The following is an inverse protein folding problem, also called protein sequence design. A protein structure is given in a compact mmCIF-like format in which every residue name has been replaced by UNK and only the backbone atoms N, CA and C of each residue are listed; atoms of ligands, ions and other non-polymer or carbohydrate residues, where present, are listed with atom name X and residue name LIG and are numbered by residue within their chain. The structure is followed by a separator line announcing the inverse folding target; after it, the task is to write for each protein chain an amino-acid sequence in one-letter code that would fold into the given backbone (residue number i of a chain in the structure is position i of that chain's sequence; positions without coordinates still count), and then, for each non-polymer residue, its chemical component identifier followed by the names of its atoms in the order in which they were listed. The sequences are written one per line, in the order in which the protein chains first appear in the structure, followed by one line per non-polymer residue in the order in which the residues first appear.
data_IF_853413940525
#
_entry.id   IF_853413940525
#
_cell.length_a   1.000
_cell.length_b   1.000
_cell.length_c   1.000
_cell.angle_alpha   90.00
_cell.angle_beta   90.00
_cell.angle_gamma   90.00
#
_symmetry.space_group_name_H-M   'P 1'
#
loop_
_entity.id
_entity.type
_entity.pdbx_description
1 polymer ?
#
# COMPACT_ATOMS: atom_id res chain seq x y z
N UNK A 1 32.72 25.26 -15.14
CA UNK A 1 30.96 25.69 -15.18
C UNK A 1 30.02 25.06 -15.71
N UNK A 2 28.82 24.75 -14.46
CA UNK A 2 27.67 23.91 -14.43
C UNK A 2 26.98 24.78 -15.81
N UNK A 3 26.70 23.82 -16.68
CA UNK A 3 25.20 24.03 -18.19
C UNK A 3 24.30 24.58 -17.97
N UNK A 4 23.83 25.60 -17.35
CA UNK A 4 22.21 25.76 -16.82
C UNK A 4 20.91 25.04 -18.17
N UNK A 5 21.66 25.51 -18.84
CA UNK A 5 20.54 25.03 -20.23
C UNK A 5 21.09 23.38 -20.11
N UNK A 6 21.69 22.32 -19.91
CA UNK A 6 21.68 21.26 -19.66
C UNK A 6 20.85 20.92 -18.19
N UNK A 7 20.96 21.40 -17.18
CA UNK A 7 20.24 21.15 -15.89
C UNK A 7 18.87 21.77 -16.34
N UNK A 8 18.32 22.50 -16.88
CA UNK A 8 17.28 22.98 -17.50
C UNK A 8 16.24 21.51 -18.31
N UNK A 9 17.24 21.26 -18.81
CA UNK A 9 16.85 19.93 -19.95
C UNK A 9 16.84 19.15 -19.18
N UNK A 10 17.84 18.76 -18.33
CA UNK A 10 17.66 16.88 -17.81
C UNK A 10 16.28 17.32 -16.92
N UNK A 11 16.25 18.51 -15.98
CA UNK A 11 14.84 18.37 -15.00
C UNK A 11 13.53 17.96 -16.09
N UNK A 12 13.40 19.20 -16.89
CA UNK A 12 12.22 18.86 -17.57
C UNK A 12 12.14 17.95 -18.73
N UNK A 13 13.17 17.10 -18.77
CA UNK A 13 13.15 15.70 -19.46
C UNK A 13 12.93 14.47 -18.69
N UNK A 14 12.94 14.64 -17.28
CA UNK A 14 12.73 13.68 -16.41
C UNK A 14 11.74 13.88 -16.09
N UNK A 15 11.07 15.21 -15.66
CA UNK A 15 9.66 15.29 -15.24
C UNK A 15 8.40 15.10 -15.82
N UNK A 16 9.12 15.77 -17.64
CA UNK A 16 7.77 14.38 -18.69
C UNK A 16 7.98 13.22 -18.86
N UNK A 17 8.98 12.96 -18.48
CA UNK A 17 9.04 11.54 -18.78
C UNK A 17 8.38 10.71 -17.17
N UNK A 18 8.36 11.23 -16.19
CA UNK A 18 8.01 10.63 -15.03
C UNK A 18 6.81 11.29 -14.69
N UNK A 19 5.80 12.06 -15.83
CA UNK A 19 4.82 13.07 -14.74
C UNK A 19 3.63 11.65 -14.08
N UNK A 20 3.64 10.86 -15.25
CA UNK A 20 2.42 10.32 -15.18
C UNK A 20 2.49 9.50 -13.69
N UNK A 21 4.03 9.00 -13.53
CA UNK A 21 4.32 7.86 -12.44
C UNK A 21 4.21 8.50 -11.19
N UNK A 22 4.82 10.19 -11.46
CA UNK A 22 4.34 11.40 -9.83
C UNK A 22 3.26 11.25 -9.48
N UNK A 23 2.50 11.82 -10.95
CA UNK A 23 1.15 11.85 -10.01
C UNK A 23 0.33 10.25 -9.50
N UNK A 24 0.35 9.34 -10.37
CA UNK A 24 0.37 8.07 -9.96
C UNK A 24 0.68 7.56 -8.40
N UNK A 25 2.08 7.61 -8.18
CA UNK A 25 2.65 7.81 -6.97
C UNK A 25 2.12 8.79 -5.72
N UNK A 26 1.94 9.89 -5.90
CA UNK A 26 1.18 10.44 -5.16
C UNK A 26 -0.35 10.71 -4.78
N UNK A 27 -1.08 10.31 -5.81
CA UNK A 27 -2.66 9.82 -5.43
C UNK A 27 -2.58 8.23 -4.58
N UNK A 28 -1.57 7.50 -4.62
CA UNK A 28 -1.44 6.15 -4.76
C UNK A 28 -1.12 6.55 -2.85
N UNK A 29 -0.36 7.35 -2.09
CA UNK A 29 0.33 8.07 -1.02
C UNK A 29 -1.23 8.49 -0.61
N UNK A 30 -1.69 8.89 -0.70
CA UNK A 30 -2.99 9.61 -0.24
C UNK A 30 -4.34 8.72 0.33
N UNK A 31 -4.42 7.52 -0.71
CA UNK A 31 -4.90 6.48 -0.37
C UNK A 31 -4.64 5.61 0.64
N UNK A 32 -3.60 5.40 0.67
CA UNK A 32 -2.80 4.27 1.21
C UNK A 32 -2.85 4.83 2.34
N UNK A 33 -3.19 6.23 3.08
CA UNK A 33 -3.36 7.18 4.46
C UNK A 33 -4.63 6.87 4.43
N UNK A 34 -5.11 6.66 3.70
CA UNK A 34 -6.68 7.16 4.17
C UNK A 34 -7.62 5.10 3.73
N UNK A 35 -6.70 4.12 3.68
CA UNK A 35 -7.00 3.10 3.89
C UNK A 35 -7.99 1.84 4.71
N UNK A 36 -7.85 2.62 5.98
CA UNK A 36 -8.89 1.96 7.10
C UNK A 36 -10.49 2.88 6.77
N UNK A 37 -10.30 3.52 6.02
CA UNK A 37 -11.87 4.46 6.25
C UNK A 37 -12.64 4.31 4.54
N UNK A 38 -11.74 3.80 3.53
CA UNK A 38 -12.02 3.17 2.41
C UNK A 38 -11.30 2.08 2.06
N UNK A 39 -11.40 1.43 1.89
CA UNK A 39 -10.17 -0.31 2.40
C UNK A 39 -10.26 -0.40 0.87
N UNK A 40 -9.57 0.78 0.31
CA UNK A 40 -9.29 1.03 -1.19
C UNK A 40 -8.30 -0.17 -1.74
N UNK A 41 -7.93 -1.04 -1.39
CA UNK A 41 -7.56 -2.66 -1.73
C UNK A 41 -8.75 -3.44 -1.87
N UNK A 42 -8.92 -3.14 -0.90
CA UNK A 42 -10.36 -4.56 -0.82
C UNK A 42 -11.48 -3.98 -0.20
N UNK A 43 -12.47 -4.13 -0.89
CA UNK A 43 -14.33 -3.91 -0.69
C UNK A 43 -14.77 -5.35 -0.69
N UNK A 44 -15.68 -5.53 -0.01
CA UNK A 44 -17.16 -6.36 0.20
C UNK A 44 -17.49 -6.69 -0.92
N UNK A 45 -17.64 -8.12 -1.71
CA UNK A 45 -18.04 -8.21 -2.94
C UNK A 45 -19.48 -8.87 -2.67
N UNK A 46 -19.35 -9.80 -1.56
CA UNK A 46 -20.62 -11.13 -1.04
C UNK A 46 -20.35 -11.33 0.71
N UNK A 47 -21.28 -11.19 1.34
CA UNK A 47 -21.51 -12.18 2.57
C UNK A 47 -22.30 -13.61 1.99
N UNK A 48 -21.84 -14.40 2.39
CA UNK A 48 -22.06 -15.74 1.82
C UNK A 48 -22.31 -16.22 3.18
N UNK A 49 -23.58 -16.81 4.06
CA UNK A 49 -23.71 -17.51 5.08
C UNK A 49 -23.29 -18.84 5.43
N UNK A 50 -22.87 -19.43 5.88
CA UNK A 50 -22.09 -20.60 6.06
C UNK A 50 -22.68 -21.78 7.21
N UNK A 51 -23.20 -23.31 6.76
CA UNK A 51 -23.78 -23.51 8.62
C UNK A 51 -23.20 -25.01 8.17
N UNK A 52 -22.18 -25.46 8.95
CA UNK A 52 -21.72 -26.78 8.88
C UNK A 52 -22.36 -27.64 9.70
N UNK A 53 -22.41 -28.90 9.06
CA UNK A 53 -23.40 -30.03 9.47
C UNK A 53 -23.02 -30.52 11.21
N UNK A 54 -21.89 -29.94 11.54
CA UNK A 54 -21.29 -30.63 13.05
C UNK A 54 -20.70 -29.23 13.27
N UNK A 55 -20.78 -29.65 15.17
CA UNK A 55 -19.83 -28.23 15.55
C UNK A 55 -18.68 -29.46 15.74
N UNK A 56 -17.55 -28.44 15.44
CA UNK A 56 -16.01 -28.55 15.11
C UNK A 56 -15.55 -28.56 16.68
N UNK A 57 -14.47 -29.53 17.44
CA UNK A 57 -14.06 -29.72 18.43
C UNK A 57 -12.34 -28.87 17.97
N UNK A 58 -11.95 -28.10 19.21
CA UNK A 58 -10.91 -27.36 18.74
C UNK A 58 -10.09 -28.09 18.09
N UNK A 59 -9.66 -29.10 18.71
CA UNK A 59 -8.46 -30.02 18.64
C UNK A 59 -8.67 -30.75 17.17
N UNK A 60 -9.44 -30.53 16.53
CA UNK A 60 -9.52 -31.34 15.06
C UNK A 60 -9.28 -30.25 13.79
N UNK A 61 -8.89 -29.00 14.49
CA UNK A 61 -9.11 -27.85 13.53
C UNK A 61 -7.09 -27.98 13.31
N UNK A 62 -6.58 -28.29 12.16
CA UNK A 62 -5.40 -28.07 11.55
C UNK A 62 -5.01 -27.53 10.32
N UNK A 63 -3.82 -27.24 9.89
CA UNK A 63 -3.80 -27.09 8.71
C UNK A 63 -4.61 -27.59 7.18
N UNK A 64 -4.81 -28.88 7.35
CA UNK A 64 -5.35 -29.37 6.61
C UNK A 64 -6.74 -29.94 6.54
N UNK A 65 -7.30 -29.46 7.79
CA UNK A 65 -8.77 -29.50 7.88
C UNK A 65 -9.11 -27.82 7.37
N UNK A 66 -8.71 -26.78 7.32
CA UNK A 66 -8.73 -25.12 7.20
C UNK A 66 -8.43 -25.28 5.82
N UNK A 67 -7.51 -26.36 5.11
CA UNK A 67 -7.59 -26.17 3.53
C UNK A 67 -8.87 -26.23 2.71
N UNK A 68 -9.04 -28.01 3.39
CA UNK A 68 -10.01 -29.07 3.05
C UNK A 68 -11.05 -27.91 3.39
N UNK A 69 -12.27 -27.31 3.65
CA UNK A 69 -12.74 -26.39 4.33
C UNK A 69 -12.96 -25.40 3.22
N UNK A 70 -11.70 -24.48 3.09
CA UNK A 70 -11.76 -23.32 2.06
C UNK A 70 -11.61 -24.31 0.44
N UNK A 71 -11.35 -24.97 0.35
CA UNK A 71 -11.71 -25.89 -0.92
C UNK A 71 -13.55 -26.40 -1.47
N UNK A 72 -13.97 -26.59 -0.04
CA UNK A 72 -15.24 -26.97 0.28
C UNK A 72 -16.11 -26.53 -0.14
N UNK A 73 -15.90 -24.67 0.56
CA UNK A 73 -16.38 -23.90 -0.15
C UNK A 73 -16.48 -23.10 -1.42
N UNK A 74 -15.31 -23.68 -2.35
CA UNK A 74 -15.72 -23.31 -3.85
C UNK A 74 -14.42 -22.42 -3.69
N UNK A 75 -13.89 -21.83 -2.54
CA UNK A 75 -12.96 -20.75 -2.44
C UNK A 75 -11.73 -21.88 -2.71
N UNK A 76 -11.33 -20.55 -4.41
CA UNK A 76 -9.63 -21.29 -4.59
C UNK A 76 -8.81 -20.18 -4.07
N UNK A 77 -8.45 -19.90 -2.90
CA UNK A 77 -8.28 -18.87 -2.50
C UNK A 77 -6.88 -19.49 -1.52
N UNK A 78 -5.72 -18.81 -1.60
CA UNK A 78 -4.67 -19.49 -0.32
C UNK A 78 -4.84 -18.87 1.16
N UNK A 79 -5.00 -20.18 2.03
CA UNK A 79 -4.78 -19.25 3.37
C UNK A 79 -3.69 -18.77 4.15
N UNK A 80 -3.50 -18.21 4.33
CA UNK A 80 -2.67 -17.25 5.03
C UNK A 80 -2.88 -17.47 6.69
N UNK A 81 -3.73 -17.32 7.29
CA UNK A 81 -3.51 -17.57 8.66
C UNK A 81 -5.18 -18.21 8.97
N UNK A 82 -5.15 -19.05 10.18
CA UNK A 82 -5.96 -19.56 10.71
C UNK A 82 -6.32 -19.12 12.15
N UNK A 83 -6.73 -18.74 13.25
CA UNK A 83 -6.71 -18.87 14.88
C UNK A 83 -8.36 -18.96 15.33
N UNK A 84 -8.20 -19.66 15.99
CA UNK A 84 -9.06 -20.00 17.12
C UNK A 84 -9.34 -18.94 18.30
N UNK A 85 -10.27 -18.40 18.47
CA UNK A 85 -10.45 -17.84 19.90
C UNK A 85 -11.85 -17.11 20.28
N UNK A 86 -11.82 -17.66 21.56
CA UNK A 86 -13.26 -17.72 22.27
C UNK A 86 -14.61 -18.54 21.71
N UNK A 87 -13.99 -19.59 21.28
CA UNK A 87 -15.10 -20.62 20.60
C UNK A 87 -15.02 -20.20 19.00
N UNK A 88 -14.81 -19.06 18.29
CA UNK A 88 -14.61 -18.92 16.69
C UNK A 88 -13.55 -19.34 16.21
N UNK A 89 -13.48 -19.86 15.11
CA UNK A 89 -12.61 -19.87 14.19
C UNK A 89 -12.67 -18.81 13.14
N UNK A 90 -11.89 -18.00 13.08
CA UNK A 90 -11.01 -17.23 11.81
C UNK A 90 -10.59 -17.62 11.08
N UNK A 91 -10.16 -17.67 9.64
CA UNK A 91 -9.60 -18.10 8.87
C UNK A 91 -9.72 -16.92 7.79
N UNK A 92 -8.02 -16.37 7.56
CA UNK A 92 -7.57 -15.60 6.43
C UNK A 92 -6.85 -15.66 4.99
N UNK A 93 -7.97 -15.73 4.18
CA UNK A 93 -7.08 -16.24 3.05
C UNK A 93 -6.67 -14.69 2.21
N UNK A 94 -6.44 -15.11 0.73
CA UNK A 94 -5.67 -13.63 0.01
C UNK A 94 -6.78 -12.59 -0.36
N UNK A 95 -8.02 -13.45 -0.46
CA UNK A 95 -8.80 -12.45 -0.69
C UNK A 95 -10.22 -12.85 -0.11
N UNK A 96 -10.54 -13.56 0.53
CA UNK A 96 -11.65 -13.89 1.98
C UNK A 96 -10.95 -14.26 3.10
N UNK A 97 -12.31 -13.29 3.99
CA UNK A 97 -12.19 -13.99 5.43
C UNK A 97 -13.28 -14.76 5.86
N UNK A 98 -12.98 -16.26 6.30
CA UNK A 98 -14.20 -16.68 6.88
C UNK A 98 -14.13 -16.97 8.57
N UNK A 99 -15.57 -16.81 9.10
CA UNK A 99 -15.74 -16.23 10.22
C UNK A 99 -16.64 -17.50 10.99
N UNK A 100 -16.35 -18.72 11.52
CA UNK A 100 -17.45 -20.00 11.79
C UNK A 100 -17.13 -19.49 13.80
N UNK A 101 -18.47 -19.81 14.73
CA UNK A 101 -18.70 -20.17 15.41
C UNK A 101 -18.26 -21.74 16.07
N UNK A 102 -17.61 -22.21 16.54
CA UNK A 102 -17.36 -23.74 16.47
C UNK A 102 -18.90 -24.33 17.77
N UNK A 103 -19.35 -23.79 17.77
CA UNK A 103 -20.79 -24.25 18.92
C UNK A 103 -21.90 -24.11 18.14
N UNK A 104 -21.95 -23.51 17.41
CA UNK A 104 -23.18 -23.18 16.53
C UNK A 104 -22.79 -23.52 14.66
N UNK A 105 -21.84 -23.66 14.16
CA UNK A 105 -21.67 -24.36 13.23
C UNK A 105 -21.94 -23.14 12.08
N UNK A 106 -22.54 -22.23 12.33
CA UNK A 106 -22.58 -20.93 11.50
C UNK A 106 -21.52 -20.30 11.65
N UNK A 107 -21.35 -19.79 10.34
CA UNK A 107 -20.89 -18.81 9.80
C UNK A 107 -20.85 -17.94 8.68
N UNK A 108 -19.97 -16.78 8.40
CA UNK A 108 -20.04 -15.92 7.57
C UNK A 108 -18.39 -16.02 6.88
N UNK A 109 -18.98 -16.03 5.16
CA UNK A 109 -17.66 -16.18 4.52
C UNK A 109 -17.74 -14.41 4.08
N UNK A 110 -16.57 -13.79 4.17
CA UNK A 110 -16.41 -12.17 2.85
C UNK A 110 -15.58 -12.16 2.00
N UNK A 111 -15.75 -11.79 0.99
CA UNK A 111 -15.18 -12.21 -0.28
C UNK A 111 -14.79 -10.69 -0.49
N UNK A 112 -13.24 -10.51 -0.82
CA UNK A 112 -12.80 -9.12 -1.33
C UNK A 112 -12.51 -9.08 -2.64
N UNK A 113 -12.57 -8.00 -3.43
CA UNK A 113 -11.92 -7.69 -4.81
C UNK A 113 -10.90 -6.52 -4.28
N UNK A 114 -10.66 -6.20 -5.03
CA UNK A 114 -9.41 -5.15 -5.10
C UNK A 114 -10.05 -3.84 -5.67
N UNK A 115 -10.39 -2.75 -5.13
CA UNK A 115 -11.03 -1.72 -5.81
C UNK A 115 -10.37 -1.88 -7.29
N UNK A 116 -11.55 -1.42 -7.97
CA UNK A 116 -10.99 -0.92 -9.77
C UNK A 116 -9.91 0.65 -10.10
N UNK A 117 -8.68 0.37 -10.76
CA UNK A 117 -7.81 1.07 -10.71
C UNK A 117 -7.43 1.72 -9.33
N UNK A 118 -8.29 2.13 -8.53
CA UNK A 118 -7.08 2.60 -7.05
C UNK A 118 -6.15 1.09 -6.39
N UNK A 119 -6.72 0.09 -6.16
CA UNK A 119 -5.99 -1.11 -6.22
C UNK A 119 -4.83 -1.54 -6.92
N UNK A 120 -5.15 -1.22 -8.09
CA UNK A 120 -4.02 -1.12 -8.98
C UNK A 120 -2.58 0.23 -9.16
N UNK A 121 -2.96 1.57 -8.47
CA UNK A 121 -2.62 2.59 -8.63
C UNK A 121 -1.56 2.23 -7.12
N UNK A 122 -2.29 1.92 -5.98
CA UNK A 122 -1.58 1.34 -4.62
C UNK A 122 -0.61 0.37 -4.87
N UNK A 123 -1.04 -1.25 -5.92
CA UNK A 123 0.10 -2.11 -5.78
C UNK A 123 1.63 -1.30 -6.83
N UNK A 124 1.82 -0.12 -7.19
CA UNK A 124 2.92 0.84 -7.45
C UNK A 124 3.89 1.01 -6.41
N UNK A 125 3.23 1.46 -5.23
CA UNK A 125 3.86 1.17 -3.99
C UNK A 125 4.23 0.28 -3.46
N UNK A 126 3.71 -0.70 -3.55
CA UNK A 126 3.85 -2.20 -3.21
C UNK A 126 5.02 -3.36 -4.01
N UNK A 127 5.69 -4.11 -2.89
CA UNK A 127 6.63 -4.76 -3.83
C UNK A 127 6.09 -6.11 -4.48
N UNK A 128 5.52 -5.43 -6.05
CA UNK A 128 4.52 -6.51 -6.66
C UNK A 128 5.49 -7.56 -7.54
N UNK A 129 6.69 -7.27 -7.94
CA UNK A 129 7.91 -8.63 -8.49
C UNK A 129 9.64 -7.61 -8.11
N UNK A 130 10.03 -8.22 -8.72
CA UNK A 130 11.57 -8.03 -8.22
C UNK A 130 11.71 -6.96 -9.87
N UNK A 131 11.55 -7.04 -10.81
CA UNK A 131 11.68 -6.05 -12.15
C UNK A 131 11.34 -4.57 -11.38
N UNK A 132 9.81 -4.75 -10.70
CA UNK A 132 9.55 -3.74 -10.33
C UNK A 132 10.12 -2.78 -9.22
N UNK A 133 11.24 -3.61 -8.39
CA UNK A 133 11.75 -2.61 -7.67
C UNK A 133 13.04 -2.24 -8.29
N UNK A 134 13.46 -2.45 -9.36
CA UNK A 134 14.36 -2.06 -10.35
C UNK A 134 14.17 -0.57 -11.06
N UNK A 135 12.62 -0.49 -11.15
CA UNK A 135 12.30 0.13 -12.11
C UNK A 135 12.13 1.30 -10.68
N UNK A 136 11.59 1.17 -9.58
CA UNK A 136 10.82 2.23 -8.35
C UNK A 136 12.16 2.98 -8.17
N UNK A 137 13.31 2.12 -8.23
CA UNK A 137 14.45 2.65 -7.52
C UNK A 137 15.07 3.40 -8.75
N UNK A 138 15.18 3.35 -9.81
CA UNK A 138 15.41 4.23 -10.67
C UNK A 138 14.36 5.72 -11.22
N UNK A 139 13.65 5.51 -11.00
CA UNK A 139 12.38 6.02 -10.25
C UNK A 139 12.45 7.31 -9.33
N UNK A 140 12.85 6.97 -7.95
CA UNK A 140 13.15 7.41 -7.12
C UNK A 140 14.19 7.95 -7.15
N UNK A 141 15.29 7.61 -7.85
CA UNK A 141 16.65 8.00 -7.90
C UNK A 141 16.56 9.30 -8.72
N UNK A 142 15.28 9.14 -9.74
CA UNK A 142 15.51 10.30 -10.61
C UNK A 142 14.39 11.37 -10.27
N UNK A 143 13.55 11.33 -8.87
CA UNK A 143 12.63 12.25 -8.31
C UNK A 143 13.75 13.05 -7.48
N UNK A 144 14.84 12.42 -6.82
CA UNK A 144 16.32 13.33 -6.20
C UNK A 144 16.39 14.30 -7.02
N UNK A 145 16.94 13.71 -9.03
CA UNK A 145 17.88 15.12 -9.23
C UNK A 145 16.66 15.59 -9.91
N UNK A 146 15.08 15.26 -9.84
CA UNK A 146 14.52 16.18 -10.87
C UNK A 146 14.40 17.57 -9.54
N UNK A 147 14.09 16.97 -8.29
CA UNK A 147 14.35 18.12 -6.95
C UNK A 147 15.29 18.88 -6.83
N UNK A 148 16.68 18.55 -6.79
CA UNK A 148 18.00 19.04 -7.23
C UNK A 148 17.92 19.81 -8.46
N UNK A 149 17.59 19.38 -9.21
CA UNK A 149 17.54 20.28 -10.45
C UNK A 149 17.05 21.46 -10.40
N UNK A 150 15.56 21.03 -10.08
CA UNK A 150 14.57 22.32 -10.03
C UNK A 150 15.38 23.22 -8.69
N UNK A 151 15.87 22.70 -7.65
CA UNK A 151 16.63 24.04 -7.01
C UNK A 151 17.66 24.70 -7.83
N UNK A 152 18.40 24.21 -8.54
CA UNK A 152 19.83 24.67 -9.28
C UNK A 152 19.12 25.81 -10.67
N UNK A 153 17.99 25.69 -10.98
CA UNK A 153 17.17 26.26 -12.33
C UNK A 153 17.30 27.72 -12.03
N UNK A 154 17.10 28.32 -11.00
CA UNK A 154 16.83 29.55 -11.20
C UNK A 154 18.30 30.40 -10.66
N UNK A 155 18.86 31.34 -11.13
CA UNK A 155 19.74 32.27 -10.78
C UNK A 155 18.96 33.36 -9.57
N UNK A 156 18.63 33.17 -9.25
CA UNK A 156 17.66 34.30 -8.34
C UNK A 156 18.77 35.36 -8.00
N UNK A 157 18.03 37.11 -7.38
CA UNK A 157 18.75 37.62 -6.54
C UNK A 157 19.27 36.81 -5.22
N UNK A 158 20.24 37.52 -4.40
CA UNK A 158 20.17 37.09 -3.46
C UNK A 158 19.38 36.43 -2.41
N UNK A 159 18.48 37.65 -2.12
CA UNK A 159 17.26 37.21 -1.20
C UNK A 159 16.25 36.75 -1.82
N UNK A 160 16.09 35.99 -2.73
CA UNK A 160 15.53 35.17 -3.31
C UNK A 160 16.16 34.24 -3.57
N UNK A 161 17.43 33.78 -3.31
CA UNK A 161 18.29 32.33 -3.38
C UNK A 161 18.31 32.30 -1.51
N UNK A 162 18.44 33.25 -0.55
CA UNK A 162 18.08 32.71 0.59
C UNK A 162 16.43 32.13 0.74
N UNK A 163 15.48 32.39 0.46
CA UNK A 163 14.31 32.37 0.35
C UNK A 163 13.88 30.51 0.08
N UNK A 164 14.79 30.17 -1.14
CA UNK A 164 14.51 28.73 -1.70
C UNK A 164 15.15 27.88 -1.05
N UNK A 165 16.62 28.73 -0.06
CA UNK A 165 17.30 27.22 0.77
C UNK A 165 16.21 27.31 2.05
N UNK A 166 15.71 28.64 2.36
CA UNK A 166 15.18 28.32 3.73
C UNK A 166 13.98 27.40 3.79
N UNK A 167 13.11 27.83 2.73
CA UNK A 167 12.33 26.70 2.17
C UNK A 167 12.76 25.16 1.83
N UNK A 168 13.27 25.00 1.43
CA UNK A 168 13.99 23.38 1.44
C UNK A 168 14.51 22.99 2.33
N UNK A 169 15.25 23.97 3.08
CA UNK A 169 15.68 23.19 4.58
C UNK A 169 14.58 23.21 5.33
N UNK A 170 13.92 23.59 5.28
CA UNK A 170 12.47 23.67 6.11
C UNK A 170 11.56 22.68 5.70
N UNK A 171 11.10 22.43 4.55
CA UNK A 171 10.66 21.00 3.75
C UNK A 171 11.34 19.95 4.41
N UNK A 172 12.76 20.04 4.16
CA UNK A 172 13.63 18.55 4.51
C UNK A 172 13.79 18.35 5.98
N UNK A 173 13.32 19.11 6.62
CA UNK A 173 13.05 19.35 8.51
C UNK A 173 12.06 18.90 9.56
N UNK A 174 11.06 19.54 8.45
CA UNK A 174 9.68 19.43 8.97
C UNK A 174 9.32 17.73 9.24
N UNK A 175 9.13 16.81 8.15
CA UNK A 175 9.29 15.18 8.72
C UNK A 175 9.94 14.66 9.49
N UNK A 176 11.26 15.08 9.53
CA UNK A 176 12.17 14.70 11.05
C UNK A 176 11.76 15.20 12.70
N UNK A 177 11.29 16.42 12.23
CA UNK A 177 10.53 16.86 13.63
C UNK A 177 9.39 16.14 14.10
N UNK A 178 8.53 16.29 13.33
CA UNK A 178 7.08 15.57 13.14
C UNK A 178 7.40 13.94 13.50
N UNK A 179 8.40 13.00 13.06
CA UNK A 179 8.55 12.00 13.29
C UNK A 179 8.85 11.93 15.27
N UNK A 180 10.48 12.72 15.09
CA UNK A 180 10.85 12.85 16.22
C UNK A 180 9.56 13.27 17.68
N UNK A 181 8.96 14.04 17.39
CA UNK A 181 7.47 14.77 18.23
C UNK A 181 6.87 13.22 18.09
N UNK A 182 6.55 12.67 16.88
CA UNK A 182 5.40 11.25 17.56
C UNK A 182 6.57 9.99 18.33
N UNK A 183 7.46 10.27 18.12
CA UNK A 183 7.95 8.69 19.26
C UNK A 183 8.66 9.20 20.35
N UNK A 184 8.31 10.55 20.79
CA UNK A 184 8.31 10.93 22.13
C UNK A 184 6.82 11.08 23.13
N UNK A 185 5.73 11.09 22.22
CA UNK A 185 4.47 11.18 23.10
C UNK A 185 4.10 9.18 23.03
#
# INVERSE_FOLDING_TARGET
MINRKKIRNLHSNLGYFYVGLIISFALSGIFMNHRQSWHPDKYTIAKKEITLAQSIKESAINEDFVAELVKKQGLDDKVKRHNVRKGELRISCSNCDIDIDLKTGKGEITEFIKTPVIGHIMDLHKNSSNWWIYYSDAFGISLIIIAITGLMMKSPSPAVKKKIWVLAISGLLFPILFMLVLSAL
#
